data_IF_991258000935
#
_entry.id   IF_991258000935
#
_cell.length_a   1.000
_cell.length_b   1.000
_cell.length_c   1.000
_cell.angle_alpha   90.00
_cell.angle_beta   90.00
_cell.angle_gamma   90.00
#
_symmetry.space_group_name_H-M   'P 1'
#
loop_
_entity.id
_entity.type
_entity.pdbx_description
1 polymer ?
#
# COMPACT_ATOMS: atom_id res chain seq x y z
N UNK A 1 26.72 -7.31 12.12
CA UNK A 1 26.95 -6.50 11.23
C UNK A 1 25.36 -5.76 10.72
N UNK A 2 25.52 -4.90 10.87
CA UNK A 2 23.70 -3.41 10.54
C UNK A 2 23.64 -3.88 8.99
N UNK A 3 22.87 -4.61 8.59
CA UNK A 3 22.34 -4.76 6.86
C UNK A 3 21.53 -3.29 7.23
N UNK A 4 22.27 -2.15 6.19
CA UNK A 4 21.56 -1.01 6.10
C UNK A 4 20.65 -1.59 4.83
N UNK A 5 19.13 -1.70 5.51
CA UNK A 5 18.36 -1.53 5.00
C UNK A 5 17.94 -0.33 3.70
N UNK A 6 18.47 -0.70 2.52
CA UNK A 6 17.89 0.80 1.77
C UNK A 6 16.53 0.75 1.35
N UNK A 7 15.90 0.96 2.45
CA UNK A 7 14.36 1.52 2.32
C UNK A 7 14.27 2.29 1.24
N UNK A 8 14.06 2.33 -0.51
CA UNK A 8 13.71 2.95 -1.23
C UNK A 8 12.32 3.20 -1.01
N UNK A 9 11.66 3.94 -0.24
CA UNK A 9 10.34 4.95 -0.27
C UNK A 9 10.16 5.66 -1.68
N UNK A 10 8.74 4.75 -1.90
CA UNK A 10 8.00 5.69 -2.79
C UNK A 10 7.61 6.74 -2.29
N UNK A 11 7.38 7.99 -3.23
CA UNK A 11 7.23 8.91 -3.11
C UNK A 11 5.34 8.72 -2.86
N UNK A 12 4.99 9.04 -1.59
CA UNK A 12 3.48 9.33 -1.68
C UNK A 12 2.41 9.89 -2.83
N UNK A 13 3.31 10.72 -3.09
CA UNK A 13 2.53 11.32 -4.53
C UNK A 13 2.69 10.53 -5.70
N UNK A 14 3.65 9.42 -5.60
CA UNK A 14 3.66 8.62 -7.27
C UNK A 14 2.78 7.55 -6.73
N UNK A 15 2.76 7.15 -5.56
CA UNK A 15 1.33 6.25 -4.80
C UNK A 15 0.48 6.83 -5.58
N UNK A 16 -0.29 7.94 -4.88
CA UNK A 16 -1.54 8.28 -5.09
C UNK A 16 -1.84 8.12 -6.59
N UNK A 17 -0.59 9.47 -7.64
CA UNK A 17 -1.15 9.04 -8.70
C UNK A 17 -1.80 7.59 -9.82
N UNK A 18 -1.27 6.78 -8.67
CA UNK A 18 -1.38 5.25 -9.29
C UNK A 18 -2.25 4.41 -8.33
N UNK A 19 -2.40 4.59 -7.62
CA UNK A 19 -3.41 3.86 -6.49
C UNK A 19 -4.47 4.79 -5.57
N UNK A 20 -5.01 5.72 -5.97
CA UNK A 20 -5.38 6.96 -5.10
C UNK A 20 -6.71 6.30 -5.23
N UNK A 21 -7.21 5.68 -3.93
CA UNK A 21 -8.89 5.60 -3.88
C UNK A 21 -8.57 3.56 -3.40
N UNK A 22 -7.43 3.35 -3.63
CA UNK A 22 -7.42 1.98 -3.04
C UNK A 22 -6.59 1.38 -2.15
N UNK A 23 -7.28 0.19 -1.79
CA UNK A 23 -6.04 -0.59 -1.20
C UNK A 23 -4.74 -1.03 -1.43
N UNK A 24 -3.88 -0.99 -1.12
CA UNK A 24 -2.32 -1.53 -1.48
C UNK A 24 -1.91 -2.71 0.14
N UNK A 25 -1.04 -3.84 -0.41
CA UNK A 25 0.00 -4.67 0.09
C UNK A 25 1.58 -4.32 -0.65
N UNK A 26 1.95 -3.70 0.13
CA UNK A 26 3.67 -3.24 0.18
C UNK A 26 4.43 -4.54 1.34
N UNK A 27 5.42 -4.57 0.48
CA UNK A 27 6.96 -5.07 1.04
C UNK A 27 7.89 -4.26 0.26
N UNK A 28 8.92 -4.05 1.34
CA UNK A 28 10.40 -2.99 1.10
C UNK A 28 9.73 -1.90 0.05
N UNK A 29 8.70 -1.37 0.12
CA UNK A 29 8.61 -0.35 -0.69
C UNK A 29 8.20 -0.03 -1.51
N UNK A 30 7.69 -1.53 -2.40
CA UNK A 30 7.01 -2.03 -3.50
C UNK A 30 5.49 -2.55 -2.80
N UNK A 31 4.41 -2.04 -4.30
CA UNK A 31 3.19 -2.77 -3.90
C UNK A 31 3.13 -4.12 -4.95
N UNK A 32 2.55 -4.86 -4.00
CA UNK A 32 2.46 -6.39 -4.48
C UNK A 32 1.59 -6.70 -4.52
N UNK A 33 0.18 -6.00 -4.40
CA UNK A 33 -1.08 -6.08 -4.68
C UNK A 33 -2.15 -4.87 -4.57
N UNK A 34 -3.13 -4.60 -5.15
CA UNK A 34 -3.94 -3.90 -5.06
C UNK A 34 -5.57 -4.28 -5.30
N UNK A 35 -6.19 -3.56 -4.51
CA UNK A 35 -8.00 -3.82 -4.94
C UNK A 35 -8.45 -2.32 -4.40
N UNK A 36 -9.65 -2.04 -5.26
CA UNK A 36 -10.68 -0.93 -4.46
C UNK A 36 -11.28 -1.01 -3.21
N UNK A 37 -11.67 -2.55 -3.11
CA UNK A 37 -12.27 -2.43 -1.41
C UNK A 37 -11.27 -3.56 -0.66
N UNK A 38 -11.34 -3.35 0.44
CA UNK A 38 -10.08 -4.36 1.16
C UNK A 38 -10.30 -5.89 0.76
N UNK A 39 -11.28 -6.10 0.89
CA UNK A 39 -12.06 -7.60 0.70
C UNK A 39 -11.44 -7.82 -1.04
N UNK A 40 -11.30 -7.16 -1.89
CA UNK A 40 -10.66 -7.15 -3.19
C UNK A 40 -9.03 -7.56 -2.97
N UNK A 41 -8.33 -6.94 -2.46
CA UNK A 41 -7.04 -6.41 -1.78
C UNK A 41 -6.46 -8.08 -1.04
N UNK A 42 -7.62 -8.54 -0.53
CA UNK A 42 -7.65 -10.14 0.12
C UNK A 42 -7.50 -10.82 -0.65
N UNK A 43 -8.61 -10.93 -1.85
CA UNK A 43 -8.91 -11.47 -2.80
C UNK A 43 -7.18 -12.02 -3.61
N UNK A 44 -6.73 -10.87 -3.70
CA UNK A 44 -5.61 -10.64 -4.84
C UNK A 44 -4.18 -11.87 -4.08
N UNK A 45 -4.35 -11.17 -2.73
CA UNK A 45 -3.24 -11.58 -1.89
C UNK A 45 -3.23 -13.15 -1.71
N UNK A 46 -4.01 -13.74 -1.46
CA UNK A 46 -4.60 -15.16 -1.61
C UNK A 46 -4.50 -15.75 -2.92
N UNK A 47 -4.71 -14.96 -4.00
CA UNK A 47 -4.02 -15.89 -5.74
C UNK A 47 -3.18 -15.70 -6.09
N UNK A 48 -2.49 -14.60 -5.46
CA UNK A 48 -0.97 -14.84 -5.88
C UNK A 48 -0.07 -15.11 -4.38
N UNK A 49 -0.88 -15.94 -3.84
CA UNK A 49 0.07 -16.66 -2.44
C UNK A 49 1.05 -15.43 -1.80
N UNK A 50 0.89 -14.70 -1.50
CA UNK A 50 1.71 -13.63 -0.84
C UNK A 50 1.27 -13.87 0.71
N UNK A 51 2.76 -13.79 1.73
CA UNK A 51 3.06 -14.16 2.61
C UNK A 51 2.40 -12.48 3.23
N UNK A 52 1.47 -12.95 4.27
CA UNK A 52 0.98 -11.65 4.89
C UNK A 52 1.28 -10.94 6.09
N UNK A 53 2.14 -12.02 6.63
CA UNK A 53 2.95 -11.72 7.79
C UNK A 53 4.16 -10.22 7.47
N UNK A 54 4.82 -10.42 6.48
CA UNK A 54 5.56 -9.75 5.55
C UNK A 54 4.85 -8.34 4.85
N UNK A 55 3.65 -8.12 4.80
CA UNK A 55 2.83 -7.31 3.95
C UNK A 55 2.35 -6.25 5.08
N UNK A 56 2.74 -4.98 4.33
CA UNK A 56 2.06 -3.98 4.98
C UNK A 56 1.29 -3.43 4.32
N UNK A 57 -0.52 -3.35 4.99
CA UNK A 57 -1.50 -2.87 4.31
C UNK A 57 -1.69 -1.48 4.78
N UNK A 58 -2.36 -0.90 3.78
CA UNK A 58 -3.14 0.49 3.72
C UNK A 58 -4.11 1.00 2.47
N UNK A 59 -4.56 2.17 2.79
CA UNK A 59 -5.77 2.59 2.04
C UNK A 59 -4.68 3.78 1.47
N UNK A 60 -4.83 3.76 0.27
CA UNK A 60 -4.03 5.22 -0.43
C UNK A 60 -5.52 6.30 -0.76
N UNK A 61 -5.34 7.76 -0.21
CA UNK A 61 -5.91 8.67 -0.46
C UNK A 61 -6.02 9.06 -1.54
N UNK A 62 -6.67 9.48 -2.25
CA UNK A 62 -7.03 10.10 -3.46
C UNK A 62 -6.57 11.13 -3.71
N UNK A 63 -5.76 12.31 -4.30
CA UNK A 63 -5.46 13.21 -4.89
C UNK A 63 -5.76 14.27 -4.40
N UNK A 64 -6.77 14.24 -4.33
CA UNK A 64 -8.26 15.52 -4.09
C UNK A 64 -8.69 15.47 -2.63
N UNK A 65 -8.32 13.91 -1.88
CA UNK A 65 -8.92 13.99 -0.69
C UNK A 65 -8.63 15.06 0.13
N UNK A 66 -10.12 15.59 1.04
CA UNK A 66 -9.71 16.53 2.02
C UNK A 66 -9.85 15.77 2.87
N UNK A 67 -8.56 15.89 4.02
CA UNK A 67 -8.51 15.34 5.77
C UNK A 67 -8.91 16.50 6.20
N UNK A 68 -10.11 15.81 7.16
CA UNK A 68 -10.78 16.83 8.06
C UNK A 68 -9.94 16.13 9.78
N UNK A 69 -9.63 17.18 10.45
CA UNK A 69 -8.67 16.68 11.50
C UNK A 69 -9.88 17.23 12.99
N UNK A 70 -10.85 16.65 13.23
CA UNK A 70 -11.16 17.22 14.68
C UNK A 70 -10.39 16.72 15.62
N UNK A 71 -10.39 18.48 16.43
CA UNK A 71 -9.30 18.72 17.25
C UNK A 71 -10.36 18.33 18.46
#
# INVERSE_FOLDING_TARGET
>A
MKRLVSVKAISYAKLQRRYGGQFIARQEGKVLANGVTYRELLRVIRRRQLNRQALIIGYVSPKDAVCIYAG
#
